data_IF_672433877727
#
_entry.id   IF_672433877727
#
_cell.length_a   1.000
_cell.length_b   1.000
_cell.length_c   1.000
_cell.angle_alpha   90.00
_cell.angle_beta   90.00
_cell.angle_gamma   90.00
#
_symmetry.space_group_name_H-M   'P 1'
#
loop_
_entity.id
_entity.type
_entity.pdbx_description
1 polymer ?
#
# COMPACT_ATOMS: atom_id res chain seq x y z
N UNK A 1 -24.19 25.50 0.10
CA UNK A 1 -23.40 24.10 0.35
C UNK A 1 -23.39 23.76 -0.98
N UNK A 2 -23.32 24.48 -2.22
CA UNK A 2 -23.82 24.44 -3.79
C UNK A 2 -21.93 24.52 -4.53
N UNK A 3 -21.08 24.81 -3.57
CA UNK A 3 -19.98 25.32 -4.48
C UNK A 3 -18.65 24.32 -4.00
N UNK A 4 -19.02 23.18 -3.39
CA UNK A 4 -18.34 22.17 -3.62
C UNK A 4 -18.09 20.83 -4.39
N UNK A 5 -18.96 20.73 -5.38
CA UNK A 5 -19.07 19.69 -6.11
C UNK A 5 -18.62 19.78 -7.95
N UNK A 6 -17.91 21.48 -7.75
CA UNK A 6 -16.89 21.39 -9.15
C UNK A 6 -15.43 21.55 -9.12
N UNK A 7 -14.91 20.64 -7.92
CA UNK A 7 -13.71 20.65 -8.13
C UNK A 7 -12.84 19.49 -8.42
N UNK A 8 -14.05 18.32 -8.59
CA UNK A 8 -13.42 16.99 -8.78
C UNK A 8 -13.67 16.12 -10.26
N UNK A 9 -13.98 17.05 -11.56
CA UNK A 9 -14.32 16.83 -12.53
C UNK A 9 -13.41 17.20 -13.53
N UNK A 10 -11.96 17.36 -13.83
CA UNK A 10 -11.46 17.54 -14.82
C UNK A 10 -11.89 17.22 -16.31
N UNK A 11 -13.25 18.27 -16.70
CA UNK A 11 -13.37 17.76 -17.63
C UNK A 11 -12.63 18.52 -19.03
N UNK A 12 -12.21 18.09 -20.56
CA UNK A 12 -11.90 18.81 -20.93
C UNK A 12 -12.60 20.27 -22.00
N UNK A 13 -12.14 21.17 -21.95
CA UNK A 13 -12.37 22.32 -23.09
C UNK A 13 -13.85 21.82 -23.66
N UNK A 14 -13.36 20.70 -24.32
CA UNK A 14 -14.58 20.44 -25.44
C UNK A 14 -16.13 20.02 -24.78
N UNK A 15 -15.80 19.06 -23.61
CA UNK A 15 -17.16 18.50 -23.20
C UNK A 15 -17.56 19.71 -22.40
N UNK A 16 -17.20 20.76 -22.09
CA UNK A 16 -17.62 21.97 -21.15
C UNK A 16 -18.71 22.30 -21.88
N UNK A 17 -17.99 22.74 -23.28
CA UNK A 17 -19.00 23.51 -24.94
C UNK A 17 -20.21 22.78 -24.85
N UNK A 18 -19.97 21.34 -25.22
CA UNK A 18 -21.42 20.95 -25.47
C UNK A 18 -22.56 20.97 -24.27
N UNK A 19 -21.66 20.69 -22.71
CA UNK A 19 -22.75 21.00 -22.08
C UNK A 19 -23.83 22.88 -22.16
N UNK A 20 -22.56 23.92 -22.31
CA UNK A 20 -23.45 24.84 -23.00
C UNK A 20 -24.14 24.97 -23.72
N UNK A 21 -24.01 24.49 -25.07
CA UNK A 21 -24.90 24.43 -26.01
C UNK A 21 -26.20 23.61 -25.92
N UNK A 22 -26.22 22.48 -24.89
CA UNK A 22 -27.48 21.82 -24.45
C UNK A 22 -28.34 22.60 -23.82
N UNK A 23 -27.69 23.83 -23.00
CA UNK A 23 -28.66 24.35 -22.04
C UNK A 23 -29.35 26.19 -22.76
N UNK A 24 -28.53 26.24 -23.78
CA UNK A 24 -29.27 27.57 -24.58
C UNK A 24 -30.36 26.99 -25.52
N UNK A 25 -30.56 25.64 -26.24
CA UNK A 25 -31.28 25.47 -26.73
C UNK A 25 -32.54 24.99 -26.63
N UNK A 26 -32.94 24.78 -24.75
CA UNK A 26 -34.07 25.06 -23.96
C UNK A 26 -35.18 26.21 -23.87
N UNK A 27 -34.17 27.13 -24.02
CA UNK A 27 -34.83 28.51 -23.88
C UNK A 27 -35.26 29.00 -25.30
N UNK A 28 -35.40 28.39 -26.19
CA UNK A 28 -36.03 28.74 -27.65
C UNK A 28 -37.22 28.77 -28.20
N UNK A 29 -38.19 28.31 -26.90
CA UNK A 29 -39.70 28.00 -27.19
C UNK A 29 -39.95 28.64 -26.12
N UNK A 30 -40.21 29.86 -25.80
CA UNK A 30 -41.42 30.59 -25.13
C UNK A 30 -41.15 31.72 -25.42
N UNK A 31 -41.71 32.51 -26.41
CA UNK A 31 -42.56 33.50 -26.59
C UNK A 31 -42.98 33.40 -28.18
N UNK A 32 -44.20 33.19 -28.30
CA UNK A 32 -44.85 33.75 -29.46
C UNK A 32 -46.64 33.59 -28.84
N UNK A 33 -47.03 34.49 -27.99
CA UNK A 33 -48.03 35.02 -27.98
C UNK A 33 -49.03 36.27 -28.62
N UNK A 34 -50.16 35.44 -29.24
CA UNK A 34 -51.17 36.00 -29.91
C UNK A 34 -50.94 38.30 -29.33
N UNK A 35 -51.04 38.76 -30.34
CA UNK A 35 -51.69 39.76 -30.17
C UNK A 35 -52.77 40.26 -30.58
N UNK A 36 -54.22 39.69 -30.23
CA UNK A 36 -55.70 40.12 -30.75
C UNK A 36 -56.18 41.79 -30.50
N UNK A 37 -55.94 42.35 -31.50
CA UNK A 37 -56.12 43.23 -32.31
C UNK A 37 -57.79 43.55 -31.90
N UNK A 38 -58.83 44.13 -30.46
CA UNK A 38 -59.71 44.47 -30.62
C UNK A 38 -59.85 45.89 -31.18
N UNK A 39 -60.48 45.90 -31.96
CA UNK A 39 -61.59 47.55 -32.32
C UNK A 39 -61.20 47.68 -33.81
N UNK A 40 -62.63 47.33 -34.09
CA UNK A 40 -63.16 47.62 -35.45
C UNK A 40 -63.95 47.23 -35.88
N UNK A 41 -65.47 47.73 -35.64
CA UNK A 41 -67.11 47.68 -35.70
C UNK A 41 -67.40 48.76 -35.13
N UNK A 42 -67.52 49.56 -35.27
CA UNK A 42 -68.55 50.81 -34.64
C UNK A 42 -68.78 51.98 -35.63
N UNK A 43 -69.99 51.93 -36.41
CA UNK A 43 -70.43 53.41 -37.01
C UNK A 43 -70.31 53.57 -37.81
N UNK A 44 -71.30 52.60 -38.84
CA UNK A 44 -72.42 53.81 -39.04
C UNK A 44 -73.24 53.30 -40.39
N UNK A 45 -74.55 53.21 -40.71
CA UNK A 45 -75.44 54.32 -39.81
C UNK A 45 -76.91 54.08 -40.11
N UNK A 46 -77.48 54.24 -39.33
CA UNK A 46 -79.34 54.55 -39.35
C UNK A 46 -79.31 55.03 -40.52
N UNK A 47 -79.87 54.72 -41.60
CA UNK A 47 -80.67 55.36 -42.72
C UNK A 47 -81.95 54.89 -42.61
N UNK A 48 -82.75 55.17 -41.38
CA UNK A 48 -84.40 55.19 -41.93
C UNK A 48 -84.95 56.03 -42.33
N UNK A 49 -85.00 56.30 -43.71
CA UNK A 49 -85.50 57.22 -44.30
C UNK A 49 -87.67 56.90 -44.03
N UNK A 50 -88.16 57.80 -43.44
CA UNK A 50 -89.11 57.79 -43.01
C UNK A 50 -89.71 58.26 -44.49
N UNK A 51 -90.55 56.80 -44.45
CA UNK A 51 -92.03 56.89 -45.23
C UNK A 51 -93.09 56.83 -44.05
N UNK A 52 -93.51 57.78 -43.40
CA UNK A 52 -94.44 57.68 -42.70
C UNK A 52 -96.14 57.73 -43.54
N UNK A 53 -96.31 56.36 -43.47
CA UNK A 53 -97.48 55.77 -44.17
C UNK A 53 -98.58 55.68 -42.64
N UNK A 54 -99.41 56.30 -42.86
CA UNK A 54 -100.37 56.60 -41.89
C UNK A 54 -101.14 55.23 -41.52
N UNK A 55 -100.78 54.85 -40.92
CA UNK A 55 -101.41 52.84 -40.59
C UNK A 55 -102.75 52.90 -40.66
N UNK A 56 -103.64 52.81 -41.38
CA UNK A 56 -104.79 52.33 -41.42
C UNK A 56 -105.28 51.16 -42.80
N UNK A 57 -105.57 50.08 -41.57
CA UNK A 57 -105.90 48.47 -42.73
C UNK A 57 -104.43 47.76 -42.56
N UNK A 58 -105.10 46.53 -42.08
CA UNK A 58 -104.34 45.46 -42.11
C UNK A 58 -103.42 44.85 -42.83
N UNK A 59 -103.64 44.34 -43.96
CA UNK A 59 -103.30 44.42 -45.05
C UNK A 59 -101.46 44.59 -45.56
N UNK A 60 -101.26 45.77 -45.61
CA UNK A 60 -99.69 46.92 -45.66
C UNK A 60 -98.73 46.04 -44.92
N UNK A 61 -99.51 45.82 -43.22
CA UNK A 61 -98.24 45.36 -42.56
C UNK A 61 -97.81 43.72 -42.84
N UNK A 62 -99.25 43.46 -43.08
CA UNK A 62 -98.53 41.64 -43.18
C UNK A 62 -97.55 41.53 -44.66
N UNK A 63 -97.53 42.84 -45.91
CA UNK A 63 -97.12 42.60 -46.96
C UNK A 63 -95.67 43.27 -46.40
N UNK A 64 -95.47 44.24 -45.24
CA UNK A 64 -94.12 44.94 -45.19
C UNK A 64 -93.31 43.61 -43.93
N UNK A 65 -94.31 42.77 -43.45
CA UNK A 65 -93.79 41.54 -42.45
C UNK A 65 -93.12 40.55 -43.39
N UNK A 66 -93.73 39.95 -44.44
CA UNK A 66 -93.51 39.43 -45.61
C UNK A 66 -92.34 39.38 -46.52
N UNK A 67 -92.40 40.80 -46.39
CA UNK A 67 -91.19 41.51 -47.36
C UNK A 67 -90.06 41.19 -46.45
N UNK A 68 -89.56 41.75 -44.67
CA UNK A 68 -88.90 41.09 -44.16
C UNK A 68 -88.72 39.76 -43.52
N UNK A 69 -89.75 39.35 -44.14
CA UNK A 69 -89.56 37.28 -44.01
C UNK A 69 -88.61 36.99 -45.15
N UNK A 70 -88.82 37.61 -46.32
CA UNK A 70 -88.44 37.46 -47.82
C UNK A 70 -86.67 37.76 -47.34
N UNK A 71 -86.76 38.89 -46.91
CA UNK A 71 -85.37 39.51 -47.07
C UNK A 71 -84.60 38.89 -45.48
N UNK A 72 -85.56 38.20 -44.65
CA UNK A 72 -84.83 37.57 -44.15
C UNK A 72 -84.32 36.18 -44.03
N UNK A 73 -83.73 36.01 -45.49
CA UNK A 73 -83.24 35.09 -46.19
C UNK A 73 -83.15 33.58 -45.52
N UNK A 74 -83.30 32.75 -45.52
CA UNK A 74 -82.84 31.15 -45.19
C UNK A 74 -81.72 31.35 -45.49
N UNK A 75 -81.07 31.43 -45.91
CA UNK A 75 -79.39 32.21 -46.64
C UNK A 75 -78.63 32.42 -45.39
N UNK A 76 -79.17 33.63 -45.13
CA UNK A 76 -78.56 34.91 -43.31
C UNK A 76 -78.58 33.14 -42.50
N UNK A 77 -79.58 32.94 -41.83
CA UNK A 77 -79.71 32.17 -41.14
C UNK A 77 -78.97 30.82 -41.38
N UNK A 78 -79.02 30.14 -42.35
CA UNK A 78 -78.11 28.92 -43.02
C UNK A 78 -77.02 29.15 -42.49
N UNK A 79 -76.39 30.70 -42.94
CA UNK A 79 -74.96 30.72 -43.20
C UNK A 79 -74.59 31.19 -41.87
N UNK A 80 -75.44 31.88 -40.55
CA UNK A 80 -75.17 31.91 -39.03
C UNK A 80 -75.37 30.54 -38.85
N UNK A 81 -75.93 29.65 -39.09
CA UNK A 81 -76.05 28.30 -38.44
C UNK A 81 -74.79 27.24 -38.76
N UNK A 82 -74.29 27.71 -40.46
CA UNK A 82 -73.10 26.93 -40.80
C UNK A 82 -72.09 27.52 -40.17
N UNK A 83 -71.63 28.49 -40.32
CA UNK A 83 -71.12 29.49 -38.93
C UNK A 83 -70.51 28.47 -37.92
N UNK A 84 -71.83 28.61 -37.30
CA UNK A 84 -72.15 28.04 -35.70
C UNK A 84 -71.89 26.65 -35.57
N UNK A 85 -71.98 26.42 -37.34
CA UNK A 85 -71.64 24.59 -37.27
C UNK A 85 -70.23 24.32 -37.40
N UNK A 86 -69.35 25.29 -37.99
CA UNK A 86 -67.83 25.30 -38.50
C UNK A 86 -67.04 25.78 -37.34
N UNK A 87 -67.85 26.82 -35.99
CA UNK A 87 -67.28 27.19 -35.03
C UNK A 87 -67.27 26.08 -33.51
N UNK A 88 -68.37 25.26 -34.02
CA UNK A 88 -68.83 24.23 -32.44
C UNK A 88 -67.66 23.22 -33.50
N UNK A 89 -67.12 22.47 -34.30
CA UNK A 89 -66.02 22.09 -35.12
C UNK A 89 -64.78 22.53 -34.86
N UNK A 90 -64.59 23.55 -34.96
CA UNK A 90 -63.38 23.59 -34.68
C UNK A 90 -63.25 24.18 -33.03
N UNK A 91 -64.31 24.01 -32.01
CA UNK A 91 -64.12 24.20 -30.76
C UNK A 91 -63.43 22.32 -30.26
N UNK A 92 -64.63 21.55 -30.91
CA UNK A 92 -64.22 20.14 -30.49
C UNK A 92 -63.07 19.85 -31.18
N UNK A 93 -62.45 20.24 -31.74
CA UNK A 93 -61.12 20.52 -32.62
C UNK A 93 -60.26 20.73 -31.66
N UNK A 94 -60.37 21.99 -30.86
CA UNK A 94 -59.50 22.35 -30.11
C UNK A 94 -59.42 21.64 -28.92
N UNK A 95 -60.32 20.86 -28.17
CA UNK A 95 -61.00 20.26 -26.99
C UNK A 95 -60.11 19.05 -27.01
N UNK A 96 -60.07 18.30 -28.65
CA UNK A 96 -59.49 17.33 -28.99
C UNK A 96 -57.64 17.20 -28.89
N UNK A 97 -57.41 18.85 -29.40
CA UNK A 97 -56.07 18.59 -29.11
C UNK A 97 -55.76 19.18 -27.35
N UNK A 98 -56.28 19.60 -26.52
CA UNK A 98 -56.17 19.76 -25.66
C UNK A 98 -56.14 18.77 -24.45
N UNK A 99 -57.27 17.51 -24.97
CA UNK A 99 -57.13 16.26 -24.37
C UNK A 99 -55.48 15.41 -24.71
N UNK A 100 -55.45 15.59 -26.06
CA UNK A 100 -54.17 14.45 -26.63
C UNK A 100 -52.88 15.56 -26.25
N UNK A 101 -53.19 17.02 -25.85
CA UNK A 101 -51.39 17.93 -25.13
C UNK A 101 -51.33 17.67 -23.81
N UNK A 102 -52.73 17.13 -23.42
CA UNK A 102 -53.18 16.62 -21.60
C UNK A 102 -52.51 14.92 -21.32
N UNK A 103 -52.57 14.53 -22.29
CA UNK A 103 -51.89 12.92 -22.45
C UNK A 103 -50.73 12.99 -23.28
N UNK A 104 -50.23 14.26 -23.36
CA UNK A 104 -48.48 13.62 -24.15
C UNK A 104 -47.93 14.26 -22.82
N UNK A 105 -48.36 15.86 -21.96
CA UNK A 105 -47.92 15.57 -20.89
C UNK A 105 -48.13 14.62 -19.72
N UNK A 106 -48.89 13.80 -19.24
CA UNK A 106 -49.11 13.25 -18.82
C UNK A 106 -47.94 11.89 -19.25
N UNK A 107 -47.77 11.19 -20.57
CA UNK A 107 -46.93 10.32 -20.89
C UNK A 107 -45.72 10.84 -20.80
N UNK A 108 -45.35 12.17 -21.21
CA UNK A 108 -43.83 13.12 -20.48
C UNK A 108 -43.49 12.54 -18.92
N UNK A 109 -44.57 13.25 -18.06
CA UNK A 109 -44.38 12.80 -16.92
C UNK A 109 -44.02 11.26 -16.30
N UNK A 110 -44.64 10.59 -17.09
CA UNK A 110 -44.46 8.96 -16.73
C UNK A 110 -42.72 8.68 -17.72
N UNK A 111 -42.74 8.76 -18.28
CA UNK A 111 -41.26 8.69 -19.08
C UNK A 111 -40.11 9.30 -17.99
N UNK A 112 -40.51 10.70 -17.71
CA UNK A 112 -39.59 10.97 -16.94
C UNK A 112 -39.40 10.71 -15.28
N UNK A 113 -40.34 10.24 -14.80
CA UNK A 113 -40.31 9.50 -13.52
C UNK A 113 -39.96 7.79 -14.16
N UNK A 114 -39.82 7.17 -15.03
CA UNK A 114 -39.42 5.68 -15.04
C UNK A 114 -38.21 6.03 -15.33
N UNK A 115 -37.99 7.08 -16.22
CA UNK A 115 -36.09 7.69 -16.58
C UNK A 115 -35.24 8.07 -15.30
N UNK A 116 -35.65 8.63 -14.12
CA UNK A 116 -35.44 8.86 -12.66
C UNK A 116 -35.02 7.84 -11.98
N UNK A 117 -36.52 6.87 -11.85
CA UNK A 117 -35.82 5.77 -11.49
C UNK A 117 -35.19 4.35 -12.25
N UNK A 118 -35.02 4.55 -13.13
CA UNK A 118 -33.86 3.69 -13.57
C UNK A 118 -32.59 4.60 -13.22
N UNK A 119 -32.64 5.62 -13.59
CA UNK A 119 -31.19 6.51 -13.00
C UNK A 119 -30.67 6.43 -11.24
N UNK A 120 -31.50 6.14 -10.63
CA UNK A 120 -31.71 5.77 -9.20
C UNK A 120 -30.89 4.19 -9.63
N UNK A 121 -31.71 3.13 -9.72
CA UNK A 121 -31.59 1.90 -9.93
C UNK A 121 -29.95 1.81 -10.04
N UNK A 122 -29.86 2.42 -11.87
CA UNK A 122 -28.33 2.23 -11.91
C UNK A 122 -27.36 3.14 -11.20
N UNK A 123 -27.21 4.23 -10.61
CA UNK A 123 -26.90 4.42 -9.68
C UNK A 123 -26.42 3.33 -7.94
N UNK A 124 -27.56 3.04 -7.68
CA UNK A 124 -27.43 1.87 -6.67
C UNK A 124 -26.88 0.98 -7.67
N UNK A 125 -26.90 0.45 -8.57
CA UNK A 125 -26.29 -0.73 -9.20
C UNK A 125 -24.42 -0.69 -9.28
N UNK A 126 -23.97 0.77 -10.09
CA UNK A 126 -22.75 1.12 -9.74
C UNK A 126 -22.36 1.28 -8.29
N UNK A 127 -22.91 2.11 -7.47
CA UNK A 127 -22.39 1.85 -5.69
C UNK A 127 -22.61 0.84 -5.76
N UNK A 128 -22.85 -0.74 -5.49
CA UNK A 128 -23.02 -2.28 -5.22
C UNK A 128 -22.21 -2.54 -6.33
N UNK A 129 -21.79 -2.09 -7.26
CA UNK A 129 -20.50 -2.86 -7.78
C UNK A 129 -19.14 -2.30 -7.25
N UNK A 130 -19.05 -1.04 -7.68
CA UNK A 130 -17.99 0.03 -6.46
C UNK A 130 -17.73 -0.90 -5.26
N UNK A 131 -19.36 -0.85 -4.33
CA UNK A 131 -18.77 -1.49 -3.35
C UNK A 131 -18.09 -3.13 -3.21
N UNK A 132 -18.67 -3.66 -3.98
CA UNK A 132 -17.97 -5.15 -4.39
C UNK A 132 -16.66 -5.12 -4.24
N UNK A 133 -16.18 -4.35 -5.72
CA UNK A 133 -14.82 -3.77 -6.01
C UNK A 133 -13.69 -3.69 -4.90
N UNK A 134 -14.09 -2.63 -3.80
CA UNK A 134 -13.68 -2.38 -3.24
C UNK A 134 -13.04 -3.24 -1.76
N UNK A 135 -14.82 -4.18 -1.78
CA UNK A 135 -14.33 -5.20 -0.82
C UNK A 135 -13.29 -6.55 -1.40
N UNK A 136 -13.13 -6.71 -2.64
CA UNK A 136 -12.71 -7.59 -3.66
C UNK A 136 -10.80 -7.31 -3.11
N UNK A 137 -10.76 -6.23 -3.53
CA UNK A 137 -9.55 -5.27 -3.15
C UNK A 137 -8.85 -5.37 -1.42
N UNK A 138 -9.73 -5.07 -0.80
CA UNK A 138 -9.67 -5.20 0.81
C UNK A 138 -9.23 -6.83 1.31
N UNK A 139 -10.16 -8.02 0.57
CA UNK A 139 -9.84 -9.03 0.80
C UNK A 139 -8.65 -9.94 0.27
N UNK A 140 -8.25 -9.38 -1.06
CA UNK A 140 -6.68 -9.64 -1.69
C UNK A 140 -5.79 -9.15 -1.14
N UNK A 141 -5.75 -7.86 -0.24
CA UNK A 141 -4.84 -7.01 0.77
C UNK A 141 -4.58 -8.44 1.82
N UNK A 142 -5.88 -8.25 2.49
CA UNK A 142 -5.85 -9.58 3.59
C UNK A 142 -5.17 -10.75 3.08
N UNK A 143 -5.28 -11.47 2.14
CA UNK A 143 -5.00 -12.39 1.38
C UNK A 143 -3.31 -12.37 1.40
N UNK A 144 -2.65 -11.56 0.94
CA UNK A 144 -1.66 -11.00 0.52
C UNK A 144 -0.65 -10.91 2.21
N UNK A 145 -1.35 -10.46 2.99
CA UNK A 145 -0.79 -10.27 4.61
C UNK A 145 -0.80 -11.55 5.38
N UNK A 146 -2.05 -12.22 5.57
CA UNK A 146 -2.00 -13.55 5.67
C UNK A 146 -0.71 -14.51 4.92
N UNK A 147 -0.51 -14.28 3.65
CA UNK A 147 0.27 -15.08 2.92
C UNK A 147 1.67 -14.88 3.09
N UNK A 148 2.23 -13.38 3.32
CA UNK A 148 3.42 -13.04 4.03
C UNK A 148 3.77 -13.20 5.79
N UNK A 149 2.81 -13.40 6.35
CA UNK A 149 3.20 -14.04 7.72
C UNK A 149 2.51 -15.20 7.44
N UNK A 150 2.05 -16.24 7.16
CA UNK A 150 2.54 -17.31 6.71
C UNK A 150 3.87 -17.63 6.72
N UNK A 151 4.79 -17.10 5.37
CA UNK A 151 6.34 -17.09 4.96
C UNK A 151 6.91 -17.02 6.35
N UNK A 152 6.60 -16.34 7.19
CA UNK A 152 7.47 -16.15 8.81
C UNK A 152 7.40 -18.11 8.82
N UNK A 153 6.30 -18.61 8.82
CA UNK A 153 6.47 -19.66 9.48
C UNK A 153 6.85 -21.22 8.79
N UNK A 154 7.04 -20.70 7.24
CA UNK A 154 7.25 -21.75 6.42
C UNK A 154 8.48 -21.25 6.21
N UNK A 155 9.44 -20.16 6.07
CA UNK A 155 10.87 -20.00 6.56
C UNK A 155 10.99 -20.62 7.09
N UNK A 156 10.82 -20.91 8.94
CA UNK A 156 11.32 -21.22 9.85
C UNK A 156 11.64 -22.99 9.88
N UNK A 157 10.30 -23.21 9.27
CA UNK A 157 10.43 -24.67 9.15
C UNK A 157 11.58 -25.51 8.06
N UNK A 158 11.66 -24.44 7.08
CA UNK A 158 12.59 -24.78 6.25
C UNK A 158 13.74 -24.41 6.65
N UNK A 159 14.47 -23.67 7.71
CA UNK A 159 16.01 -23.38 8.16
C UNK A 159 15.64 -24.64 8.86
N UNK A 160 14.97 -24.82 10.06
CA UNK A 160 14.84 -26.46 10.76
C UNK A 160 15.30 -27.34 9.93
N UNK A 161 14.64 -27.46 8.68
CA UNK A 161 14.73 -28.82 8.58
C UNK A 161 16.25 -28.44 7.44
N UNK A 162 16.73 -27.43 7.31
CA UNK A 162 18.46 -26.99 6.63
C UNK A 162 19.53 -27.67 7.55
N UNK A 163 19.05 -26.70 9.13
CA UNK A 163 20.15 -26.65 10.49
C UNK A 163 20.17 -28.16 10.77
N UNK A 164 18.71 -29.19 10.95
CA UNK A 164 18.77 -30.62 11.74
C UNK A 164 19.49 -31.47 9.97
N UNK A 165 20.23 -31.01 9.12
CA UNK A 165 21.00 -31.44 8.41
C UNK A 165 22.55 -31.67 8.74
N UNK A 166 22.91 -32.85 9.17
CA UNK A 166 24.25 -32.89 9.80
C UNK A 166 25.55 -32.40 8.40
N UNK A 167 25.48 -32.74 7.09
CA UNK A 167 25.94 -31.42 6.49
C UNK A 167 25.95 -30.13 6.64
N UNK A 168 24.65 -29.74 7.01
CA UNK A 168 24.91 -27.81 7.56
C UNK A 168 26.73 -27.05 8.25
N UNK A 169 27.09 -26.96 6.55
CA UNK A 169 28.07 -26.03 6.86
C UNK A 169 28.09 -24.40 6.88
N UNK A 170 28.97 -23.72 7.29
CA UNK A 170 28.95 -22.58 6.79
C UNK A 170 29.07 -22.01 5.64
N UNK A 171 28.42 -22.04 4.96
CA UNK A 171 27.85 -21.57 3.40
C UNK A 171 27.68 -19.80 3.38
N UNK A 172 28.04 -19.70 2.11
CA UNK A 172 27.68 -18.25 2.06
C UNK A 172 26.35 -17.98 2.14
N UNK A 173 25.12 -18.79 1.81
CA UNK A 173 24.18 -18.61 2.49
C UNK A 173 23.48 -18.57 4.30
N UNK A 174 24.85 -18.74 5.07
CA UNK A 174 24.47 -18.73 6.47
C UNK A 174 24.27 -17.68 7.08
N UNK A 175 24.94 -16.13 6.61
CA UNK A 175 24.14 -14.93 6.88
C UNK A 175 23.35 -14.27 6.29
N UNK A 176 22.17 -15.48 5.28
CA UNK A 176 21.02 -14.76 5.23
C UNK A 176 20.15 -15.93 5.86
N UNK A 177 20.00 -16.99 6.28
CA UNK A 177 19.60 -18.09 7.18
C UNK A 177 19.58 -17.34 8.75
N UNK A 178 20.05 -16.62 9.15
CA UNK A 178 20.62 -15.71 10.44
C UNK A 178 19.81 -14.61 10.45
N UNK A 179 19.79 -13.46 9.29
CA UNK A 179 18.99 -12.37 9.60
C UNK A 179 17.34 -12.96 9.12
N UNK A 180 17.00 -14.03 8.53
CA UNK A 180 15.62 -14.14 8.45
C UNK A 180 15.22 -15.40 9.48
N UNK A 181 16.39 -15.73 10.09
CA UNK A 181 15.92 -16.07 11.61
C UNK A 181 15.42 -15.01 12.45
N UNK A 182 16.23 -14.05 12.81
CA UNK A 182 16.67 -12.90 13.29
C UNK A 182 15.07 -11.90 13.30
N UNK A 183 14.36 -11.97 11.95
CA UNK A 183 13.50 -11.14 11.57
C UNK A 183 12.14 -11.80 11.94
N UNK A 184 12.22 -13.04 11.83
CA UNK A 184 11.23 -14.14 12.47
C UNK A 184 10.64 -13.91 13.99
N UNK A 185 12.01 -14.02 14.45
CA UNK A 185 12.48 -13.67 16.33
C UNK A 185 11.47 -12.74 16.35
N UNK A 186 12.04 -11.41 15.67
CA UNK A 186 11.49 -9.79 16.00
C UNK A 186 9.59 -10.01 15.38
N UNK A 187 9.72 -10.79 14.17
CA UNK A 187 7.74 -10.39 14.01
C UNK A 187 7.06 -11.50 15.00
N UNK A 188 7.80 -13.01 15.63
CA UNK A 188 6.91 -13.46 16.34
C UNK A 188 6.60 -12.86 17.94
N UNK A 189 7.64 -11.78 18.48
CA UNK A 189 7.79 -11.39 19.60
C UNK A 189 6.64 -10.24 19.27
N UNK A 190 6.82 -9.59 18.18
CA UNK A 190 5.43 -7.90 17.69
C UNK A 190 4.47 -8.21 17.52
N UNK A 191 4.12 -10.02 17.28
CA UNK A 191 2.62 -10.84 16.94
C UNK A 191 2.33 -11.90 18.44
N UNK A 192 2.91 -11.68 19.45
CA UNK A 192 2.43 -12.91 20.45
C UNK A 192 0.92 -13.25 20.50
N UNK A 193 0.18 -12.49 19.75
CA UNK A 193 -1.52 -12.96 20.21
C UNK A 193 -1.61 -13.93 18.97
N UNK A 194 -0.79 -14.13 18.29
CA UNK A 194 -1.23 -15.29 17.67
C UNK A 194 -1.14 -16.75 18.07
N UNK A 195 -1.71 -18.10 18.24
CA UNK A 195 -2.53 -19.37 19.18
C UNK A 195 -1.08 -19.86 18.89
N UNK A 196 -0.31 -20.50 17.69
CA UNK A 196 1.03 -21.20 17.50
C UNK A 196 2.43 -19.88 17.60
N UNK A 197 2.29 -18.65 18.12
CA UNK A 197 3.13 -17.32 17.83
C UNK A 197 4.69 -18.50 19.12
N UNK A 198 3.96 -18.67 19.82
CA UNK A 198 4.67 -18.98 21.34
C UNK A 198 5.66 -20.06 20.93
N UNK A 199 5.11 -21.35 20.14
CA UNK A 199 5.38 -22.33 19.88
C UNK A 199 6.90 -22.25 18.84
N UNK A 200 6.43 -21.48 17.53
CA UNK A 200 7.30 -21.21 16.53
C UNK A 200 8.86 -20.16 16.87
N UNK A 201 8.32 -19.29 18.00
CA UNK A 201 9.47 -18.68 18.66
C UNK A 201 10.07 -19.37 19.22
N UNK A 202 10.03 -20.61 20.23
CA UNK A 202 10.35 -21.19 20.80
C UNK A 202 11.42 -22.54 19.61
N UNK A 203 10.69 -22.71 18.40
CA UNK A 203 11.50 -23.26 17.34
C UNK A 203 12.32 -22.30 16.64
N UNK A 204 12.51 -21.25 16.65
CA UNK A 204 13.03 -20.48 15.78
C UNK A 204 14.29 -20.08 17.00
N UNK A 205 14.08 -20.07 17.99
CA UNK A 205 15.51 -20.02 19.45
C UNK A 205 15.91 -20.67 19.15
N UNK A 206 15.45 -21.98 19.23
CA UNK A 206 16.21 -23.23 19.05
C UNK A 206 16.83 -23.53 17.75
N UNK A 207 16.42 -22.92 16.58
CA UNK A 207 17.50 -23.22 15.25
C UNK A 207 18.17 -22.16 15.78
N UNK A 208 18.13 -20.62 16.02
CA UNK A 208 19.12 -19.81 16.49
C UNK A 208 20.18 -20.41 17.51
N UNK A 209 20.10 -21.17 18.43
CA UNK A 209 20.75 -21.93 19.12
C UNK A 209 21.50 -22.94 18.74
N UNK A 210 21.05 -23.67 17.71
CA UNK A 210 21.99 -24.76 16.80
C UNK A 210 22.92 -23.84 15.93
N UNK A 211 22.53 -23.01 15.23
CA UNK A 211 23.33 -22.08 14.58
C UNK A 211 24.73 -21.54 15.28
N UNK A 212 24.75 -21.34 16.35
CA UNK A 212 25.54 -20.79 17.26
C UNK A 212 26.39 -21.77 17.81
N UNK A 213 25.51 -22.98 18.18
CA UNK A 213 26.87 -24.31 18.33
C UNK A 213 27.43 -24.57 17.62
N UNK A 214 26.83 -24.22 15.99
CA UNK A 214 27.73 -24.35 14.83
C UNK A 214 28.95 -23.73 14.88
N UNK A 215 28.67 -22.65 14.55
CA UNK A 215 29.50 -21.30 14.36
C UNK A 215 30.46 -21.59 16.14
N UNK A 216 30.33 -21.95 17.13
CA UNK A 216 30.85 -22.23 18.36
C UNK A 216 31.82 -23.49 18.05
N UNK A 217 31.09 -24.61 17.56
CA UNK A 217 31.73 -26.20 17.59
C UNK A 217 33.25 -25.69 15.96
N UNK A 218 32.68 -25.26 15.01
CA UNK A 218 34.03 -24.87 14.13
C UNK A 218 34.79 -24.10 14.32
N UNK A 219 34.62 -22.87 15.32
CA UNK A 219 35.41 -22.02 15.97
C UNK A 219 36.45 -22.94 16.52
N UNK A 220 36.26 -23.63 17.85
CA UNK A 220 36.51 -24.73 18.69
C UNK A 220 37.35 -25.86 17.93
N UNK A 221 36.78 -26.02 17.17
CA UNK A 221 37.58 -27.03 15.91
C UNK A 221 39.04 -26.44 15.22
N UNK A 222 38.83 -25.48 14.78
CA UNK A 222 39.74 -24.53 13.88
C UNK A 222 41.12 -23.98 14.91
N UNK A 223 40.30 -23.78 16.36
CA UNK A 223 41.57 -23.54 17.28
C UNK A 223 42.20 -24.46 17.90
N UNK A 224 41.61 -25.77 18.12
CA UNK A 224 42.33 -26.65 18.44
C UNK A 224 43.52 -27.86 17.02
N UNK A 225 42.38 -27.34 16.25
CA UNK A 225 43.42 -27.92 14.56
C UNK A 225 45.03 -27.36 15.01
N UNK A 226 44.54 -25.61 15.17
CA UNK A 226 46.07 -25.27 14.97
C UNK A 226 46.61 -25.34 16.22
N UNK A 227 46.23 -25.55 17.39
CA UNK A 227 46.86 -26.34 18.74
C UNK A 227 47.16 -27.47 18.48
N UNK A 228 47.10 -28.37 17.76
CA UNK A 228 47.18 -29.86 17.50
C UNK A 228 48.67 -30.15 16.74
N UNK A 229 48.62 -28.80 15.52
CA UNK A 229 49.30 -28.43 14.27
C UNK A 229 50.79 -28.10 15.35
N UNK A 230 50.95 -27.35 16.42
CA UNK A 230 51.91 -26.74 17.35
C UNK A 230 52.63 -28.28 18.01
N UNK A 231 51.31 -28.84 18.56
CA UNK A 231 52.01 -30.36 19.18
C UNK A 231 52.67 -30.55 18.63
N UNK A 232 52.37 -31.28 17.29
CA UNK A 232 53.16 -31.80 16.42
C UNK A 232 54.89 -30.96 15.96
N UNK A 233 54.58 -30.05 15.54
CA UNK A 233 56.36 -28.84 15.65
C UNK A 233 57.09 -28.73 16.66
N UNK A 234 56.09 -28.75 17.70
CA UNK A 234 57.13 -28.36 19.30
C UNK A 234 57.86 -29.77 19.59
N UNK A 235 58.17 -30.73 18.91
CA UNK A 235 58.62 -31.66 18.91
C UNK A 235 59.98 -31.68 17.50
N UNK A 236 60.17 -31.10 16.69
CA UNK A 236 60.69 -30.91 15.92
C UNK A 236 61.50 -29.30 15.59
N UNK A 237 60.92 -28.19 16.17
CA UNK A 237 61.56 -26.81 15.58
C UNK A 237 62.35 -25.97 17.01
N UNK A 238 63.68 -25.71 16.86
CA UNK A 238 64.69 -25.40 17.56
C UNK A 238 64.03 -23.26 18.07
N UNK A 239 64.45 -23.43 19.15
CA UNK A 239 63.84 -22.27 20.37
C UNK A 239 63.45 -20.80 19.66
N UNK A 240 64.25 -20.30 18.76
CA UNK A 240 64.53 -18.96 18.92
C UNK A 240 63.02 -19.07 17.84
N UNK A 241 62.81 -19.51 16.71
CA UNK A 241 61.97 -19.14 15.64
C UNK A 241 60.15 -19.92 15.80
N UNK A 242 59.81 -20.82 16.82
CA UNK A 242 58.88 -20.81 17.32
C UNK A 242 58.13 -20.15 17.66
N UNK A 243 58.04 -19.05 17.69
CA UNK A 243 57.03 -17.87 18.42
C UNK A 243 56.73 -17.35 17.22
N UNK A 244 57.08 -17.17 16.05
CA UNK A 244 56.85 -16.14 14.89
C UNK A 244 56.03 -17.43 14.20
N UNK A 245 56.49 -19.05 13.80
CA UNK A 245 55.64 -19.48 13.28
C UNK A 245 54.17 -19.69 14.24
N UNK A 246 54.47 -19.99 15.37
CA UNK A 246 52.97 -20.13 15.79
C UNK A 246 52.11 -19.03 15.89
N UNK A 247 52.70 -17.28 15.53
CA UNK A 247 52.10 -16.43 15.60
C UNK A 247 51.10 -16.19 13.97
N UNK A 248 52.17 -17.05 13.09
CA UNK A 248 51.95 -16.99 11.40
C UNK A 248 50.79 -17.72 10.87
N UNK A 249 50.47 -18.96 12.14
CA UNK A 249 49.17 -20.16 12.04
C UNK A 249 48.20 -19.80 12.87
N UNK A 250 48.10 -19.35 13.90
CA UNK A 250 47.11 -18.49 14.68
C UNK A 250 46.96 -17.56 14.23
N UNK A 251 47.28 -16.35 13.37
CA UNK A 251 47.19 -15.45 12.33
C UNK A 251 46.21 -15.80 11.10
N UNK A 252 46.85 -16.84 10.68
CA UNK A 252 46.20 -17.72 9.30
C UNK A 252 44.59 -18.03 9.99
N UNK A 253 44.44 -18.84 11.36
CA UNK A 253 43.39 -19.57 11.47
C UNK A 253 42.03 -18.67 11.90
N UNK A 254 42.91 -16.78 12.19
CA UNK A 254 42.25 -15.52 12.46
C UNK A 254 41.57 -15.24 11.41
N UNK A 255 42.00 -14.79 10.32
CA UNK A 255 41.42 -14.43 9.09
C UNK A 255 40.56 -15.31 8.39
N UNK A 256 40.35 -17.07 8.47
CA UNK A 256 39.66 -17.86 8.34
C UNK A 256 38.43 -17.47 8.86
N UNK A 257 38.55 -17.54 10.61
CA UNK A 257 37.06 -16.93 11.41
C UNK A 257 36.86 -15.70 11.57
N UNK A 258 36.84 -14.63 11.17
CA UNK A 258 37.19 -13.40 11.28
C UNK A 258 35.35 -13.08 10.46
N UNK A 259 35.22 -13.78 9.16
CA UNK A 259 33.79 -13.52 8.78
C UNK A 259 32.73 -14.02 9.74
N UNK A 260 32.85 -15.28 10.32
CA UNK A 260 31.86 -15.84 11.40
C UNK A 260 31.77 -14.95 12.23
N UNK A 261 33.03 -14.92 12.97
CA UNK A 261 32.95 -13.95 14.46
C UNK A 261 32.45 -12.30 14.11
N UNK A 262 32.76 -12.00 13.00
CA UNK A 262 32.16 -10.66 12.38
C UNK A 262 30.51 -10.74 12.19
N UNK A 263 29.99 -11.48 12.04
CA UNK A 263 28.68 -12.25 11.63
C UNK A 263 27.95 -11.90 12.91
N UNK A 264 28.67 -12.58 14.23
CA UNK A 264 28.02 -12.67 15.41
C UNK A 264 28.29 -11.10 15.72
N UNK A 265 29.41 -10.26 15.68
CA UNK A 265 29.70 -9.07 16.44
C UNK A 265 28.50 -8.14 16.11
N UNK A 266 28.30 -7.98 14.74
CA UNK A 266 26.87 -7.48 13.59
C UNK A 266 25.86 -7.82 14.97
N UNK A 267 25.63 -8.71 15.28
CA UNK A 267 24.04 -9.26 15.57
C UNK A 267 24.12 -9.51 16.76
N UNK A 268 25.19 -8.60 17.79
CA UNK A 268 25.16 -8.75 19.34
C UNK A 268 24.36 -7.91 19.90
N UNK A 269 23.29 -6.96 19.10
CA UNK A 269 22.33 -5.89 19.25
C UNK A 269 20.86 -6.58 19.45
N UNK A 270 21.09 -7.69 18.56
CA UNK A 270 19.75 -8.36 18.69
C UNK A 270 19.05 -9.59 19.58
N UNK A 271 20.05 -10.22 19.63
CA UNK A 271 19.38 -11.38 20.82
C UNK A 271 21.04 -11.65 21.89
N UNK A 272 20.41 -11.19 22.93
CA UNK A 272 21.69 -12.00 23.89
C UNK A 272 22.54 -12.87 23.60
N UNK A 273 22.01 -13.96 23.37
CA UNK A 273 22.70 -15.15 22.90
C UNK A 273 23.97 -14.96 21.83
N UNK A 274 23.49 -14.07 21.12
CA UNK A 274 24.92 -14.26 20.43
C UNK A 274 26.09 -13.21 21.36
N UNK A 275 26.01 -12.54 22.09
CA UNK A 275 27.03 -11.96 23.18
C UNK A 275 27.53 -13.31 23.63
N UNK A 276 26.52 -13.96 24.40
CA UNK A 276 27.03 -15.18 25.82
C UNK A 276 28.07 -16.49 24.31
N UNK A 277 27.61 -16.39 23.30
CA UNK A 277 28.25 -17.21 22.66
C UNK A 277 29.78 -16.57 22.21
N UNK A 278 30.20 -15.58 21.63
CA UNK A 278 31.07 -14.35 21.58
C UNK A 278 32.28 -14.58 22.40
N UNK A 279 31.52 -14.62 23.72
CA UNK A 279 32.15 -14.71 25.40
C UNK A 279 33.02 -16.19 25.27
N UNK A 280 31.82 -16.95 24.87
CA UNK A 280 32.61 -18.57 25.63
C UNK A 280 33.75 -18.54 23.92
N UNK A 281 33.59 -18.05 23.25
CA UNK A 281 34.53 -18.23 21.85
C UNK A 281 35.89 -17.64 22.23
N UNK A 282 35.90 -16.13 23.20
CA UNK A 282 36.94 -15.45 23.80
C UNK A 282 37.83 -16.33 24.59
N UNK A 283 36.71 -16.85 25.81
CA UNK A 283 36.97 -17.61 26.54
C UNK A 283 37.91 -18.49 26.48
N UNK A 284 37.20 -19.50 24.91
CA UNK A 284 38.02 -20.58 24.56
C UNK A 284 39.48 -20.39 24.10
N UNK A 285 39.20 -19.08 23.53
CA UNK A 285 40.54 -18.44 22.49
C UNK A 285 41.82 -18.51 23.96
N UNK A 286 41.23 -17.28 24.95
CA UNK A 286 42.45 -16.98 25.85
C UNK A 286 42.60 -18.26 26.44
N UNK A 287 42.30 -19.15 26.58
CA UNK A 287 42.75 -20.98 27.06
C UNK A 287 43.00 -21.15 26.75
N UNK A 288 42.72 -21.86 25.51
CA UNK A 288 44.16 -22.49 24.76
C UNK A 288 45.39 -21.24 24.67
N UNK A 289 45.74 -20.20 24.11
CA UNK A 289 46.35 -18.97 24.05
C UNK A 289 47.23 -19.45 25.19
N UNK A 290 46.63 -19.63 26.11
CA UNK A 290 47.41 -19.64 27.92
C UNK A 290 48.38 -20.67 27.91
N UNK A 291 47.68 -21.58 27.32
CA UNK A 291 48.41 -23.39 27.85
C UNK A 291 49.44 -23.04 26.54
N UNK A 292 49.36 -22.71 25.45
CA UNK A 292 50.95 -22.71 24.50
C UNK A 292 51.64 -21.27 25.05
N UNK A 293 51.28 -20.33 25.63
CA UNK A 293 52.27 -19.08 25.53
C UNK A 293 52.74 -19.76 26.82
N UNK A 294 52.30 -20.17 28.51
CA UNK A 294 52.78 -20.17 29.32
C UNK A 294 54.27 -20.51 29.42
N UNK A 295 54.40 -22.19 28.88
CA UNK A 295 55.56 -22.83 28.55
C UNK A 295 56.54 -22.50 28.00
N UNK A 296 56.12 -21.53 26.89
CA UNK A 296 56.91 -20.63 25.30
C UNK A 296 57.90 -19.33 26.65
N UNK A 297 56.94 -19.00 27.21
CA UNK A 297 57.48 -17.28 28.07
C UNK A 297 58.41 -18.27 29.65
N UNK A 298 57.79 -18.76 30.18
CA UNK A 298 59.03 -19.54 30.93
C UNK A 298 59.94 -20.06 30.28
N UNK A 299 60.30 -20.87 29.74
CA UNK A 299 61.65 -21.72 28.60
C UNK A 299 62.06 -20.30 28.06
N UNK A 300 61.96 -19.75 27.36
CA UNK A 300 62.19 -18.20 27.02
C UNK A 300 63.01 -17.40 27.97
N UNK A 301 62.14 -17.09 29.20
CA UNK A 301 62.94 -16.44 30.20
C UNK A 301 64.49 -16.96 30.85
N UNK A 302 63.97 -18.94 31.09
CA UNK A 302 64.87 -18.98 31.44
C UNK A 302 66.21 -19.63 30.71
N UNK A 303 65.94 -19.17 29.54
CA UNK A 303 67.39 -19.74 29.01
C UNK A 303 67.93 -17.83 28.72
N UNK A 304 67.15 -17.11 28.81
CA UNK A 304 68.02 -15.83 29.36
C UNK A 304 68.41 -15.44 30.44
N UNK A 305 67.95 -15.91 31.54
CA UNK A 305 68.55 -15.80 32.67
C UNK A 305 69.92 -16.71 32.75
N UNK A 306 69.82 -18.05 32.31
CA UNK A 306 71.29 -18.77 32.10
C UNK A 306 72.20 -17.73 31.01
N UNK A 307 71.99 -17.07 29.99
CA UNK A 307 72.43 -16.62 29.26
C UNK A 307 73.16 -15.21 29.41
N UNK A 308 72.88 -14.61 30.41
CA UNK A 308 72.96 -13.28 31.30
C UNK A 308 73.22 -13.26 32.51
N UNK A 309 73.60 -14.12 33.01
CA UNK A 309 73.50 -14.46 34.72
C UNK A 309 74.70 -13.68 35.39
N UNK A 310 75.20 -12.79 34.99
CA UNK A 310 76.37 -12.03 35.08
C UNK A 310 76.41 -10.53 35.01
N UNK A 311 75.08 -10.73 34.61
CA UNK A 311 74.94 -8.80 34.11
C UNK A 311 72.87 -8.54 34.09
N UNK A 312 72.14 -8.93 35.51
CA UNK A 312 71.47 -8.25 35.59
C UNK A 312 70.63 -6.92 35.16
N UNK A 313 71.07 -6.27 35.01
CA UNK A 313 70.68 -4.63 34.35
C UNK A 313 70.15 -5.71 32.77
N UNK A 314 71.29 -6.26 32.02
CA UNK A 314 70.60 -6.15 30.72
C UNK A 314 69.60 -7.49 30.65
N UNK A 315 69.62 -8.42 31.31
CA UNK A 315 68.67 -9.57 31.95
C UNK A 315 67.72 -8.63 31.78
N UNK A 316 66.93 -8.05 32.98
CA UNK A 316 66.19 -7.24 32.88
C UNK A 316 65.53 -6.52 32.03
N UNK A 317 66.12 -5.77 31.43
CA UNK A 317 65.94 -4.73 30.01
C UNK A 317 65.81 -6.03 28.76
N UNK A 318 66.27 -7.05 28.67
CA UNK A 318 66.09 -8.22 27.45
C UNK A 318 65.06 -9.21 27.95
N UNK A 319 65.03 -9.09 29.04
CA UNK A 319 63.28 -10.30 29.77
C UNK A 319 62.15 -8.98 29.62
N UNK A 320 62.35 -7.83 30.16
CA UNK A 320 61.07 -6.60 29.61
C UNK A 320 60.95 -6.31 28.07
N UNK A 321 61.90 -6.20 27.53
CA UNK A 321 61.82 -6.04 25.93
C UNK A 321 60.75 -7.22 25.09
N UNK A 322 61.53 -8.20 25.57
CA UNK A 322 60.45 -9.60 25.42
C UNK A 322 59.39 -10.06 25.86
N UNK A 323 58.61 -9.54 27.11
CA UNK A 323 57.75 -9.26 27.59
C UNK A 323 56.63 -8.47 26.87
N UNK A 324 57.00 -7.33 26.65
CA UNK A 324 56.49 -6.19 26.03
C UNK A 324 55.81 -6.53 24.72
N UNK A 325 57.50 -7.41 23.47
CA UNK A 325 56.77 -8.01 22.51
C UNK A 325 55.98 -8.76 22.14
N UNK A 326 55.72 -9.75 23.29
CA UNK A 326 54.57 -10.78 23.62
C UNK A 326 53.47 -10.13 23.79
N UNK A 327 53.58 -8.89 24.27
CA UNK A 327 51.86 -8.17 24.46
C UNK A 327 51.58 -7.78 23.43
N UNK A 328 52.21 -6.84 23.00
CA UNK A 328 51.98 -6.59 21.82
C UNK A 328 51.78 -7.49 20.72
N UNK A 329 52.38 -8.87 20.31
CA UNK A 329 51.96 -9.67 19.35
C UNK A 329 50.47 -10.53 19.68
N UNK A 330 50.35 -10.67 20.91
CA UNK A 330 48.82 -11.12 21.48
C UNK A 330 47.96 -10.19 20.79
N UNK A 331 48.31 -9.07 21.79
CA UNK A 331 46.98 -8.01 20.81
C UNK A 331 46.54 -8.14 20.09
N UNK A 332 48.11 -7.55 18.85
CA UNK A 332 48.11 -8.24 17.39
C UNK A 332 47.14 -9.12 16.84
N UNK A 333 47.22 -10.46 17.28
CA UNK A 333 46.49 -11.60 17.35
C UNK A 333 45.13 -11.09 17.25
N UNK A 334 44.94 -10.84 18.80
CA UNK A 334 43.28 -10.90 19.21
C UNK A 334 43.00 -9.89 18.73
N UNK A 335 42.98 -8.44 17.92
CA UNK A 335 42.37 -7.56 17.11
C UNK A 335 42.20 -8.15 15.65
N UNK A 336 42.80 -9.60 15.33
CA UNK A 336 42.73 -10.04 14.33
C UNK A 336 41.41 -11.05 14.53
N UNK A 337 41.09 -11.32 15.36
CA UNK A 337 40.16 -12.31 15.45
C UNK A 337 39.03 -11.25 15.53
N UNK A 338 38.82 -10.47 16.92
CA UNK A 338 37.89 -9.42 17.23
C UNK A 338 38.46 -8.44 16.88
N UNK A 339 37.05 -7.49 17.11
CA UNK A 339 36.94 -6.33 17.36
C UNK A 339 37.61 -5.07 17.93
N UNK A 340 38.46 -4.24 18.04
CA UNK A 340 38.33 -3.34 19.22
C UNK A 340 37.41 -3.10 20.58
N UNK A 341 36.46 -3.02 20.06
CA UNK A 341 35.53 -2.67 20.87
C UNK A 341 35.14 -3.95 22.05
N UNK A 342 35.48 -4.89 22.20
CA UNK A 342 36.01 -6.17 22.71
C UNK A 342 36.80 -6.11 23.48
N UNK A 343 37.98 -5.10 23.15
CA UNK A 343 39.40 -5.58 24.39
C UNK A 343 39.00 -5.04 25.87
N UNK A 344 38.01 -3.77 25.53
CA UNK A 344 37.48 -2.98 26.88
C UNK A 344 36.33 -3.73 27.66
N UNK A 345 36.53 -4.81 27.22
CA UNK A 345 35.14 -5.59 28.45
C UNK A 345 35.99 -6.98 29.21
N UNK A 346 37.42 -7.01 28.61
CA UNK A 346 38.18 -8.04 29.23
C UNK A 346 39.36 -7.45 30.58
N UNK A 347 39.05 -6.24 30.48
CA UNK A 347 40.19 -5.58 31.55
C UNK A 347 38.40 -4.83 32.57
#
# INVERSE_FOLDING_TARGET
MFSNLLSNVNLTTDESELVFQLNCDTNKYEKSGMTHNTNKLEKDGLNASSQLVHLKLTPDFYSWLATIEQEQEPANISNIKAQMKELKSSFAALTNCETKLSCILESLELFNQKHLSVAENTNSLYQACNHISDSQQELIANVVQIENNLNYFSTIDSIENTVSNPKFGFSSSFGTILTDIDSAIKFFVENSTFKDSAYYLKKARSCLSKCLSLIKSQFCEQVNSAFRDYELDSQTITSSNTFMILFGKFHLTGTKLRPSIKLLEERTQNDPSYDSTLQECIEFLVSNREKILLPVVKSSSSQLIIKHEKKNCVLLRTVASLLSRFCDTETKLFLHFFSPSKLSSIE
#
